data_IF_976469001796
#
_entry.id   IF_976469001796
#
_cell.length_a   1.000
_cell.length_b   1.000
_cell.length_c   1.000
_cell.angle_alpha   90.00
_cell.angle_beta   90.00
_cell.angle_gamma   90.00
#
_symmetry.space_group_name_H-M   'P 1'
#
loop_
_entity.id
_entity.type
_entity.pdbx_description
1 polymer ?
#
# COMPACT_ATOMS: atom_id res chain seq x y z
N UNK A 1 9.73 5.60 -4.99
CA UNK A 1 8.42 6.06 -5.14
C UNK A 1 8.41 6.99 -5.46
N UNK A 2 7.79 8.05 -6.52
CA UNK A 2 7.96 9.54 -6.77
C UNK A 2 6.72 10.03 -5.51
N UNK A 3 6.88 11.02 -4.95
CA UNK A 3 5.88 11.53 -4.23
C UNK A 3 4.46 12.13 -5.10
N UNK A 4 4.83 12.71 -5.72
CA UNK A 4 3.94 13.29 -7.10
C UNK A 4 2.74 12.54 -7.67
N UNK A 5 3.08 10.70 -7.67
CA UNK A 5 1.85 10.33 -7.23
C UNK A 5 0.95 10.01 -6.77
N UNK A 6 1.38 10.79 -5.22
CA UNK A 6 0.15 10.75 -4.23
C UNK A 6 -0.79 11.32 -4.61
N UNK A 7 -0.75 12.44 -4.96
CA UNK A 7 -2.03 13.49 -5.46
C UNK A 7 -3.11 12.45 -5.99
N UNK A 8 -4.32 13.20 -5.84
CA UNK A 8 -5.63 12.90 -5.68
C UNK A 8 -6.63 14.24 -6.25
N UNK A 9 -7.35 13.67 -7.31
CA UNK A 9 -8.62 14.90 -7.60
C UNK A 9 -9.88 14.58 -6.71
N UNK A 10 -10.63 15.42 -7.05
CA UNK A 10 -11.79 15.85 -6.21
C UNK A 10 -13.15 14.22 -6.31
N UNK A 11 -12.80 13.80 -6.76
CA UNK A 11 -13.19 12.06 -7.01
C UNK A 11 -12.89 10.98 -6.28
N UNK A 12 -11.54 11.16 -5.79
CA UNK A 12 -11.00 10.19 -4.97
C UNK A 12 -11.24 11.24 -3.46
N UNK A 13 -11.29 12.48 -2.94
CA UNK A 13 -11.61 12.74 -1.96
C UNK A 13 -13.21 12.98 -1.82
N UNK A 14 -14.02 13.21 -2.38
CA UNK A 14 -15.67 12.77 -2.65
C UNK A 14 -15.69 11.49 -2.09
N UNK A 15 -14.78 10.29 -2.55
CA UNK A 15 -14.89 9.19 -2.25
C UNK A 15 -14.45 8.82 -0.87
N UNK A 16 -13.16 9.45 -0.72
CA UNK A 16 -12.93 9.10 0.59
C UNK A 16 -13.14 9.40 1.90
N UNK A 17 -14.14 10.70 1.87
CA UNK A 17 -14.81 11.58 2.83
C UNK A 17 -16.00 10.92 2.84
N UNK A 18 -16.75 10.16 2.33
CA UNK A 18 -17.96 9.10 1.96
C UNK A 18 -17.83 7.88 2.91
N UNK A 19 -16.63 7.12 2.20
CA UNK A 19 -15.57 6.25 3.25
C UNK A 19 -15.82 6.44 4.83
N UNK A 20 -15.64 7.89 5.26
CA UNK A 20 -14.86 7.76 6.75
C UNK A 20 -16.08 8.71 6.99
N UNK A 21 -17.20 9.02 6.82
CA UNK A 21 -18.28 9.80 7.01
C UNK A 21 -18.83 10.03 8.76
N UNK A 22 -18.98 8.42 8.68
CA UNK A 22 -19.45 7.94 10.25
C UNK A 22 -19.03 7.16 11.06
N UNK A 23 -17.35 7.70 10.65
CA UNK A 23 -15.84 7.37 11.18
C UNK A 23 -15.39 7.72 12.36
N UNK A 24 -15.28 7.69 13.49
CA UNK A 24 -14.77 7.95 14.99
C UNK A 24 -13.42 8.19 15.21
N UNK A 25 -12.77 7.29 14.72
CA UNK A 25 -11.28 6.31 15.09
C UNK A 25 -10.83 6.34 13.99
N UNK A 26 -9.29 6.62 13.70
CA UNK A 26 -7.87 6.42 12.76
C UNK A 26 -8.44 4.98 12.26
N UNK A 27 -8.91 4.10 13.06
CA UNK A 27 -9.05 2.25 12.90
C UNK A 27 -9.78 2.18 12.16
N UNK A 28 -10.99 2.70 12.46
CA UNK A 28 -12.57 2.50 11.48
C UNK A 28 -11.90 3.02 10.27
N UNK A 29 -11.63 4.39 10.26
CA UNK A 29 -11.06 5.15 8.92
C UNK A 29 -10.22 4.40 8.10
N UNK A 30 -9.05 3.54 8.42
CA UNK A 30 -8.23 3.44 8.22
C UNK A 30 -9.00 1.61 7.18
N UNK A 31 -9.55 1.19 8.35
CA UNK A 31 -10.31 -0.52 7.87
C UNK A 31 -11.62 0.22 6.66
N UNK A 32 -12.16 0.63 6.83
CA UNK A 32 -13.10 1.70 5.55
C UNK A 32 -12.43 1.89 4.10
N UNK A 33 -11.60 2.38 4.45
CA UNK A 33 -10.53 2.86 3.06
C UNK A 33 -10.01 1.13 2.39
N UNK A 34 -9.14 0.45 3.33
CA UNK A 34 -8.42 -0.89 2.90
C UNK A 34 -9.54 -1.37 2.47
N UNK A 35 -10.43 -2.19 3.15
CA UNK A 35 -11.83 -2.87 2.63
C UNK A 35 -11.98 -2.48 0.93
N UNK A 36 -12.64 -1.19 1.02
CA UNK A 36 -12.60 -0.45 -0.24
C UNK A 36 -11.79 -0.72 -1.18
N UNK A 37 -10.73 -0.02 -0.81
CA UNK A 37 -9.48 -0.20 -2.32
C UNK A 37 -9.20 -2.04 -2.47
N UNK A 38 -9.25 -3.05 -1.43
CA UNK A 38 -9.32 -4.29 -1.88
C UNK A 38 -10.32 -4.67 -2.74
N UNK A 39 -11.29 -4.57 -2.05
CA UNK A 39 -12.77 -4.85 -3.21
C UNK A 39 -13.02 -4.41 -4.14
N UNK A 40 -12.41 -3.04 -4.32
CA UNK A 40 -12.99 -1.94 -5.63
C UNK A 40 -11.89 -2.04 -6.96
N UNK A 41 -10.42 -2.51 -6.25
CA UNK A 41 -9.49 -2.32 -7.45
C UNK A 41 -9.57 -3.33 -7.93
N UNK A 42 -9.36 -4.07 -8.95
CA UNK A 42 -9.04 -5.42 -10.02
C UNK A 42 -7.46 -5.37 -9.66
N UNK A 43 -7.13 -6.65 -9.42
CA UNK A 43 -5.81 -7.23 -9.22
C UNK A 43 -5.79 -7.28 -10.43
N UNK A 44 -4.48 -6.81 -11.48
CA UNK A 44 -4.07 -6.81 -12.82
C UNK A 44 -2.54 -7.16 -12.87
N UNK A 45 -1.76 -8.51 -12.52
CA UNK A 45 -0.39 -8.66 -12.81
C UNK A 45 0.28 -8.03 -13.77
N UNK A 46 0.84 -7.13 -14.23
CA UNK A 46 1.58 -6.51 -15.30
C UNK A 46 3.10 -6.83 -15.13
N UNK A 47 3.18 -7.86 -15.58
CA UNK A 47 4.38 -8.17 -15.94
C UNK A 47 5.64 -7.55 -16.76
N UNK A 48 6.30 -7.13 -16.20
CA UNK A 48 7.61 -6.87 -16.86
C UNK A 48 8.05 -5.37 -17.70
N UNK A 49 8.62 -4.61 -17.31
CA UNK A 49 9.04 -3.11 -18.20
C UNK A 49 10.07 -2.09 -17.61
N UNK A 50 10.30 -0.90 -17.99
CA UNK A 50 10.65 0.14 -17.68
C UNK A 50 10.10 0.69 -16.43
N UNK A 51 8.77 0.42 -16.41
CA UNK A 51 8.16 0.41 -15.46
C UNK A 51 8.02 -0.48 -14.20
N UNK A 52 8.67 -1.45 -13.96
CA UNK A 52 8.77 -2.50 -13.17
C UNK A 52 8.85 -1.54 -11.88
N UNK A 53 9.21 -0.71 -11.39
CA UNK A 53 8.65 0.14 -9.91
C UNK A 53 8.02 1.04 -9.86
N UNK A 54 7.57 1.62 -10.81
CA UNK A 54 6.88 3.14 -10.86
C UNK A 54 5.59 2.64 -10.74
N UNK A 55 4.48 2.88 -9.81
CA UNK A 55 3.27 2.56 -9.80
C UNK A 55 2.64 3.83 -11.04
N UNK A 56 0.89 3.82 -10.93
CA UNK A 56 0.36 4.69 -12.19
C UNK A 56 0.14 5.70 -11.08
N UNK A 57 -0.78 7.23 -11.38
CA UNK A 57 -0.95 7.81 -10.31
C UNK A 57 -2.41 7.29 -9.95
N UNK A 58 -3.05 8.12 -8.54
CA UNK A 58 -3.58 7.74 -7.82
C UNK A 58 -5.15 7.85 -8.82
N UNK A 59 -5.04 8.83 -9.59
CA UNK A 59 -6.16 9.10 -10.04
C UNK A 59 -6.40 8.04 -11.20
N UNK A 60 -5.48 7.93 -11.76
CA UNK A 60 -5.99 6.66 -13.15
C UNK A 60 -6.26 5.21 -12.76
N UNK A 61 -5.88 5.23 -11.63
CA UNK A 61 -6.00 3.61 -10.84
C UNK A 61 -7.33 3.69 -10.08
N UNK A 62 -7.28 4.74 -9.37
CA UNK A 62 -9.35 5.17 -9.01
C UNK A 62 -10.29 5.24 -10.45
N UNK A 63 -9.61 6.08 -11.29
CA UNK A 63 -10.42 5.55 -12.71
C UNK A 63 -10.94 4.63 -13.33
N UNK A 64 -9.78 3.64 -13.48
CA UNK A 64 -9.96 2.66 -13.94
C UNK A 64 -10.16 1.15 -13.10
N UNK A 65 -10.25 1.39 -12.29
CA UNK A 65 -10.83 0.81 -10.89
C UNK A 65 -9.62 -1.05 -11.46
N UNK A 66 -8.28 -0.62 -11.66
CA UNK A 66 -7.72 -1.97 -11.78
C UNK A 66 -6.18 -1.67 -11.34
N UNK A 67 -4.71 -2.45 -11.56
CA UNK A 67 -3.94 -2.56 -11.11
C UNK A 67 -2.53 -3.25 -10.30
N UNK A 68 -1.68 -3.25 -10.45
CA UNK A 68 -0.89 -4.01 -9.35
C UNK A 68 -0.22 -3.72 -8.71
N UNK A 69 -0.04 -4.16 -6.96
CA UNK A 69 0.58 -4.41 -5.82
C UNK A 69 0.63 -2.37 -5.86
N UNK A 70 1.61 -2.01 -6.37
CA UNK A 70 2.24 -0.80 -6.58
C UNK A 70 0.77 0.07 -6.67
N UNK A 71 0.33 -0.13 -7.72
CA UNK A 71 -0.79 0.58 -8.26
C UNK A 71 -1.75 0.35 -6.39
N UNK A 72 -2.10 -0.58 -5.96
CA UNK A 72 -3.16 -0.84 -5.39
C UNK A 72 -2.64 -0.23 -3.86
N UNK A 73 -1.46 -0.27 -3.69
CA UNK A 73 -0.79 0.28 -2.70
C UNK A 73 -0.40 1.61 -2.74
N UNK A 74 -0.26 2.33 -4.15
CA UNK A 74 -0.52 3.89 -4.01
C UNK A 74 -1.39 4.32 -3.71
N UNK A 75 -2.65 3.84 -4.43
CA UNK A 75 -4.00 4.33 -4.42
C UNK A 75 -4.45 4.22 -2.62
N UNK A 76 -4.10 3.18 -1.51
CA UNK A 76 -4.68 2.74 -0.53
C UNK A 76 -4.17 4.33 0.13
N UNK A 77 -2.78 4.27 -0.38
CA UNK A 77 -1.59 5.07 0.69
C UNK A 77 -2.42 6.61 0.49
N UNK A 78 -2.44 7.05 -0.74
CA UNK A 78 -3.37 8.45 -1.09
C UNK A 78 -4.48 8.46 -0.66
N UNK A 79 -5.37 7.86 -0.33
CA UNK A 79 -6.93 7.50 0.68
C UNK A 79 -6.65 7.68 1.88
N UNK A 80 -5.62 7.19 2.88
CA UNK A 80 -5.28 7.20 3.90
C UNK A 80 -4.62 8.73 4.54
N UNK A 81 -3.50 9.36 3.75
CA UNK A 81 -3.04 10.35 3.45
C UNK A 81 -3.79 11.79 3.79
N UNK A 82 -5.02 11.63 3.00
CA UNK A 82 -6.28 12.36 3.05
C UNK A 82 -7.24 12.29 4.16
N UNK A 83 -6.92 11.03 4.65
CA UNK A 83 -8.06 10.73 5.87
C UNK A 83 -7.44 11.24 7.07
N UNK A 84 -6.43 11.79 7.04
CA UNK A 84 -5.51 12.38 7.86
C UNK A 84 -4.82 11.19 8.80
N UNK A 85 -4.49 10.23 8.02
CA UNK A 85 -3.61 8.80 8.60
C UNK A 85 -2.12 8.59 7.62
N UNK A 86 -1.00 8.72 8.46
CA UNK A 86 0.45 8.88 7.36
C UNK A 86 0.01 7.38 7.43
N UNK A 87 0.78 7.21 5.75
CA UNK A 87 0.86 6.17 5.26
C UNK A 87 2.29 5.67 4.43
N UNK A 88 2.83 4.72 3.94
CA UNK A 88 3.87 4.99 3.01
C UNK A 88 4.01 3.77 2.59
N UNK A 89 4.96 3.50 1.46
CA UNK A 89 4.93 2.22 0.79
C UNK A 89 5.98 1.39 1.42
N UNK A 90 5.67 0.32 1.01
CA UNK A 90 6.73 -1.15 1.48
C UNK A 90 7.02 -2.14 0.17
N UNK A 91 8.27 -2.53 0.25
CA UNK A 91 8.83 -3.90 -0.94
C UNK A 91 8.87 -4.64 -0.26
N UNK A 92 8.27 -5.48 -0.09
CA UNK A 92 8.26 -7.25 0.48
C UNK A 92 8.85 -8.23 -0.57
N UNK A 93 9.68 -9.07 0.04
CA UNK A 93 9.98 -10.31 -0.98
C UNK A 93 8.63 -11.24 -0.16
N UNK A 94 7.91 -12.07 -1.39
CA UNK A 94 7.22 -13.38 -0.47
C UNK A 94 7.80 -14.57 -0.77
N UNK A 95 7.92 -15.39 0.36
CA UNK A 95 7.97 -16.71 0.80
C UNK A 95 8.22 -17.11 -0.88
N UNK A 96 9.56 -17.91 -0.77
CA UNK A 96 9.99 -18.20 -1.58
C UNK A 96 10.84 -17.74 -2.75
N UNK A 97 11.21 -16.20 -2.37
CA UNK A 97 12.35 -15.16 -2.64
C UNK A 97 13.63 -15.17 -2.48
N UNK A 98 14.43 -14.73 -2.21
CA UNK A 98 15.83 -14.79 -1.27
C UNK A 98 15.66 -13.81 -0.48
N UNK A 99 16.02 -13.67 0.79
CA UNK A 99 15.88 -13.02 2.23
C UNK A 99 16.45 -11.99 1.62
N UNK A 100 16.14 -11.05 2.08
CA UNK A 100 16.97 -9.93 2.35
C UNK A 100 18.61 -9.64 2.79
N UNK A 101 19.19 -9.77 2.41
CA UNK A 101 20.35 -9.88 2.90
C UNK A 101 21.45 -8.56 3.13
N UNK A 102 21.62 -7.98 4.42
CA UNK A 102 22.48 -6.66 4.51
C UNK A 102 23.98 -7.09 3.99
N UNK A 103 24.71 -7.79 3.96
CA UNK A 103 25.77 -8.22 3.36
C UNK A 103 25.67 -8.19 2.22
N UNK A 104 24.64 -8.85 1.28
CA UNK A 104 24.60 -8.56 0.05
C UNK A 104 23.44 -7.15 -0.45
N UNK A 105 23.38 -6.51 -0.67
CA UNK A 105 22.96 -5.54 -1.28
C UNK A 105 21.84 -5.17 -2.75
N UNK A 106 21.66 -6.69 -2.96
CA UNK A 106 20.66 -6.85 -4.26
C UNK A 106 19.12 -7.02 -3.58
N UNK A 107 18.23 -5.45 -3.83
CA UNK A 107 16.79 -5.15 -3.24
C UNK A 107 16.34 -6.56 -4.38
N UNK A 108 16.18 -7.59 -3.81
CA UNK A 108 14.88 -8.68 -4.12
C UNK A 108 13.76 -8.73 -3.53
N UNK A 109 12.80 -7.74 -3.94
CA UNK A 109 11.36 -7.23 -3.89
C UNK A 109 10.57 -7.62 -5.22
N UNK A 110 9.62 -9.04 -4.73
CA UNK A 110 8.85 -9.06 -5.82
C UNK A 110 7.55 -8.80 -5.59
N UNK A 111 6.93 -7.56 -4.25
CA UNK A 111 5.92 -7.25 -4.10
C UNK A 111 5.31 -6.16 -2.99
N UNK A 112 4.82 -5.46 -3.30
CA UNK A 112 4.09 -3.93 -2.97
C UNK A 112 3.00 -3.49 -1.88
N UNK A 113 3.56 -3.58 -0.34
CA UNK A 113 2.12 -3.10 0.11
C UNK A 113 1.89 -1.48 0.94
N UNK A 114 1.25 -1.17 1.54
CA UNK A 114 1.20 -0.36 2.22
C UNK A 114 1.44 -0.59 4.02
N UNK A 115 2.18 0.43 4.84
CA UNK A 115 2.03 0.51 6.61
C UNK A 115 1.93 1.54 7.23
N UNK A 116 0.51 1.71 7.30
CA UNK A 116 -0.42 3.25 8.10
C UNK A 116 0.11 2.91 9.22
N UNK A 117 0.10 4.33 9.94
CA UNK A 117 0.22 4.92 11.24
C UNK A 117 -0.79 4.83 11.79
N UNK A 118 -1.14 4.38 12.38
CA UNK A 118 -2.72 4.95 13.07
C UNK A 118 -2.77 4.38 14.62
N UNK A 119 -2.69 5.65 15.50
CA UNK A 119 -2.38 6.01 16.34
C UNK A 119 -0.87 6.10 16.92
N UNK A 120 0.04 5.39 17.67
CA UNK A 120 0.74 4.92 18.15
C UNK A 120 1.23 3.69 17.61
N UNK A 121 0.49 3.03 16.85
CA UNK A 121 0.89 1.52 16.12
C UNK A 121 1.06 1.65 14.74
N UNK A 122 2.10 1.13 14.16
CA UNK A 122 2.33 0.69 12.98
C UNK A 122 1.54 -0.62 12.22
N UNK A 123 0.69 -0.25 11.27
CA UNK A 123 -0.03 -1.20 10.80
C UNK A 123 0.49 -1.70 9.07
N UNK A 124 0.74 -2.67 8.61
CA UNK A 124 0.94 -3.55 7.32
C UNK A 124 -0.27 -3.89 6.84
N UNK A 125 -0.65 -3.14 5.46
CA UNK A 125 -1.98 -3.62 5.16
C UNK A 125 -1.58 -4.16 3.40
N UNK A 126 -1.95 -5.36 3.24
CA UNK A 126 -1.90 -5.71 1.63
C UNK A 126 -3.25 -5.46 0.99
N UNK A 127 -3.64 -4.25 0.09
CA UNK A 127 -4.73 -4.19 -0.76
C UNK A 127 -4.83 -5.37 -1.71
N UNK A 128 -3.75 -6.01 -1.91
CA UNK A 128 -3.95 -7.28 -3.13
C UNK A 128 -4.85 -8.10 -2.83
N UNK A 129 -4.68 -8.47 -0.96
CA UNK A 129 -5.12 -9.41 -0.94
C UNK A 129 -6.52 -9.47 -0.58
N UNK A 130 -7.38 -9.74 -1.42
CA UNK A 130 -8.81 -9.18 -1.38
C UNK A 130 -9.80 -9.93 -0.12
N UNK A 131 -9.19 -10.99 0.09
CA UNK A 131 -9.78 -12.28 1.26
C UNK A 131 -9.21 -11.73 2.74
N UNK A 132 -7.76 -11.29 2.77
CA UNK A 132 -7.38 -10.66 3.82
C UNK A 132 -8.03 -9.72 5.00
N UNK A 133 -7.93 -10.01 6.30
CA UNK A 133 -8.41 -8.86 7.20
C UNK A 133 -7.62 -7.82 7.46
N UNK A 134 -8.11 -6.59 7.70
CA UNK A 134 -7.54 -5.44 8.09
C UNK A 134 -6.25 -5.99 9.20
N UNK A 135 -5.14 -5.35 8.73
CA UNK A 135 -3.57 -6.04 9.31
C UNK A 135 -2.83 -7.03 9.71
N UNK A 136 -3.96 -8.02 9.36
CA UNK A 136 -3.44 -9.29 8.51
C UNK A 136 -2.71 -9.10 7.21
N UNK A 137 -2.00 -10.43 6.82
CA UNK A 137 -0.95 -10.18 5.97
C UNK A 137 -1.08 -11.69 5.27
N UNK A 138 -1.34 -12.07 3.79
CA UNK A 138 -0.89 -13.07 3.25
C UNK A 138 0.00 -14.57 4.28
N UNK A 139 0.14 -15.48 3.73
CA UNK A 139 1.28 -16.32 4.40
C UNK A 139 2.17 -16.44 3.83
N UNK A 140 2.18 -15.34 2.33
CA UNK A 140 3.58 -15.57 1.78
C UNK A 140 4.00 -13.98 2.19
N UNK A 141 3.65 -12.78 2.76
CA UNK A 141 4.08 -11.68 3.53
C UNK A 141 4.45 -11.42 5.13
N UNK A 142 4.22 -13.15 5.38
CA UNK A 142 4.56 -12.93 7.24
C UNK A 142 6.08 -12.98 7.36
N UNK A 143 6.57 -12.80 8.24
CA UNK A 143 7.46 -13.13 8.86
C UNK A 143 8.87 -12.84 8.20
N UNK A 144 8.76 -11.31 6.97
CA UNK A 144 9.74 -11.16 6.22
C UNK A 144 10.49 -9.52 6.45
N UNK A 145 11.75 -9.26 6.11
CA UNK A 145 12.05 -7.89 5.89
C UNK A 145 11.57 -7.28 4.76
N UNK A 146 11.40 -6.29 5.31
CA UNK A 146 10.93 -5.12 4.36
C UNK A 146 11.36 -3.68 4.25
N UNK A 147 11.28 -3.44 3.21
CA UNK A 147 12.02 -2.20 2.92
C UNK A 147 10.63 -0.61 2.80
N UNK A 148 10.43 0.30 4.03
CA UNK A 148 9.74 1.52 4.11
C UNK A 148 10.41 2.61 3.42
N UNK A 149 9.11 2.98 2.62
CA UNK A 149 9.68 4.42 2.00
C UNK A 149 9.54 5.33 2.99
N UNK A 150 9.80 6.19 4.04
CA UNK A 150 9.39 7.16 4.68
C UNK A 150 9.93 8.67 4.03
N UNK A 151 8.82 9.34 4.56
CA UNK A 151 8.94 10.83 3.44
C UNK A 151 10.45 11.36 3.37
N UNK A 152 11.59 11.13 4.16
CA UNK A 152 12.74 11.84 4.23
C UNK A 152 13.83 10.59 4.22
N UNK A 153 13.96 9.13 4.31
CA UNK A 153 14.44 7.92 4.76
C UNK A 153 13.96 6.98 4.28
N UNK A 154 14.45 5.94 3.50
CA UNK A 154 14.46 4.75 3.51
C UNK A 154 15.08 3.81 4.68
N UNK A 155 13.83 3.13 5.34
CA UNK A 155 14.37 1.71 6.29
C UNK A 155 14.07 0.66 6.06
N UNK A 156 14.76 -0.34 6.94
CA UNK A 156 14.42 -1.88 6.61
C UNK A 156 13.44 -1.62 8.17
N UNK A 157 12.62 -2.44 8.18
CA UNK A 157 11.74 -2.89 8.90
C UNK A 157 11.13 -4.43 9.10
N UNK A 158 11.00 -5.37 10.03
CA UNK A 158 11.21 -6.75 10.42
C UNK A 158 9.69 -6.72 10.44
N UNK A 159 8.71 -7.21 9.72
CA UNK A 159 6.98 -7.95 10.41
C UNK A 159 6.95 -9.42 10.80
#
# INVERSE_FOLDING_TARGET
LVVDKINIDEAIEEKTQELIKDKNTQEEKARAIYHWVASKIRYVGVEYGEAGFEPHYATEIFKNKYGDCKDQSMLLISMLRYAGISAYPVLIGTKGSYLLDEEFPTLIFNHAICLAKIGEKLVFLDPTAETTSFGDLPGGDQDRKVFVFYEKEGKIQKK
#
